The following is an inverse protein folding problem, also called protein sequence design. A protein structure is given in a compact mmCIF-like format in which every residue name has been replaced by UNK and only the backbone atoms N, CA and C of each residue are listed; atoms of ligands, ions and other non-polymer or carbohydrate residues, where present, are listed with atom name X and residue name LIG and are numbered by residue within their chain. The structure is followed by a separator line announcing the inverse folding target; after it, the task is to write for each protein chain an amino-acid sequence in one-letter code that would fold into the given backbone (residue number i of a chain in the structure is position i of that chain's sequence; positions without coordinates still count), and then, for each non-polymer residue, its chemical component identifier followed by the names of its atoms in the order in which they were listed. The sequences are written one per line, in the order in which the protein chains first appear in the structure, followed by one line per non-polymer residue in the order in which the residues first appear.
data_IF_414792387141
#
_entry.id   IF_414792387141
#
_cell.length_a   1.000
_cell.length_b   1.000
_cell.length_c   1.000
_cell.angle_alpha   90.00
_cell.angle_beta   90.00
_cell.angle_gamma   90.00
#
_symmetry.space_group_name_H-M   'P 1'
#
loop_
_entity.id
_entity.type
_entity.pdbx_description
1 polymer ?
#
# COMPACT_ATOMS: atom_id res chain seq x y z
N UNK A 1 2.25 -9.42 -4.60
CA UNK A 1 2.65 -8.98 -5.91
C UNK A 1 3.66 -10.85 -6.36
N UNK A 2 3.02 -11.11 -7.54
CA UNK A 2 3.79 -12.65 -7.98
C UNK A 2 5.07 -11.95 -8.67
N UNK A 3 5.97 -11.44 -8.21
CA UNK A 3 6.89 -11.32 -8.66
C UNK A 3 8.54 -10.82 -7.84
N UNK A 4 9.29 -11.10 -7.75
CA UNK A 4 10.61 -10.91 -7.10
C UNK A 4 11.18 -9.66 -8.03
N UNK A 5 11.33 -8.66 -6.61
CA UNK A 5 11.81 -7.10 -7.06
C UNK A 5 13.35 -7.25 -7.54
N UNK A 6 13.06 -6.76 -8.95
CA UNK A 6 14.74 -7.15 -9.59
C UNK A 6 15.37 -6.06 -9.35
N UNK A 7 15.11 -5.25 -8.34
CA UNK A 7 16.35 -4.25 -7.55
C UNK A 7 16.87 -5.35 -6.26
N UNK A 8 15.88 -6.31 -5.74
CA UNK A 8 16.52 -7.06 -5.07
C UNK A 8 16.93 -8.18 -5.34
N UNK A 9 17.11 -8.61 -6.57
CA UNK A 9 18.10 -9.54 -7.24
C UNK A 9 19.09 -9.14 -7.39
N UNK A 10 19.51 -8.21 -8.20
CA UNK A 10 20.61 -7.67 -8.49
C UNK A 10 21.78 -7.03 -7.31
N UNK A 11 20.80 -7.06 -5.72
CA UNK A 11 21.72 -6.87 -4.88
C UNK A 11 21.93 -7.78 -4.20
N UNK A 12 21.14 -8.95 -4.32
CA UNK A 12 21.16 -10.03 -3.86
C UNK A 12 22.63 -10.89 -3.06
N UNK A 13 23.48 -10.84 -4.16
CA UNK A 13 24.52 -11.21 -4.00
C UNK A 13 25.40 -10.15 -3.03
N UNK A 14 25.24 -8.96 -3.30
CA UNK A 14 26.57 -7.98 -2.25
C UNK A 14 25.56 -8.33 -0.82
N UNK A 15 24.43 -8.38 -0.90
CA UNK A 15 23.04 -8.42 0.36
C UNK A 15 23.30 -9.52 1.52
N UNK A 16 23.54 -10.67 0.68
CA UNK A 16 23.93 -12.09 1.28
C UNK A 16 25.47 -12.06 1.82
N UNK A 17 26.22 -11.17 1.07
CA UNK A 17 27.85 -11.20 1.81
C UNK A 17 27.99 -10.10 2.71
N UNK A 18 26.75 -9.54 2.67
CA UNK A 18 27.34 -8.60 4.05
C UNK A 18 26.52 -8.65 5.18
N UNK A 19 25.31 -9.45 5.06
CA UNK A 19 24.38 -9.95 5.90
C UNK A 19 24.02 -11.58 6.05
N UNK A 20 25.08 -12.26 6.67
CA UNK A 20 24.96 -13.30 6.55
C UNK A 20 24.01 -14.27 7.29
N UNK A 21 22.75 -14.04 6.92
CA UNK A 21 21.78 -14.76 7.63
C UNK A 21 20.19 -14.44 7.29
N UNK A 22 20.20 -13.25 6.26
CA UNK A 22 18.66 -12.73 5.30
C UNK A 22 18.34 -14.28 4.43
N UNK A 23 17.09 -14.33 4.86
CA UNK A 23 16.77 -15.44 3.46
C UNK A 23 15.93 -14.26 2.75
N UNK A 24 16.69 -13.84 1.74
CA UNK A 24 16.44 -12.73 0.86
C UNK A 24 15.39 -13.27 -0.31
N UNK A 25 15.27 -14.62 -0.54
CA UNK A 25 14.17 -15.40 -1.42
C UNK A 25 13.32 -15.93 -0.53
N UNK A 26 12.79 -15.64 0.38
CA UNK A 26 12.16 -15.96 1.05
C UNK A 26 11.07 -15.24 0.80
N UNK A 27 9.30 -16.28 0.82
CA UNK A 27 8.18 -15.27 0.38
C UNK A 27 7.94 -14.14 1.14
N UNK A 28 8.89 -14.31 2.71
CA UNK A 28 8.65 -13.34 3.19
C UNK A 28 9.83 -11.99 3.22
N UNK A 29 9.95 -11.53 2.09
CA UNK A 29 11.20 -10.28 1.70
C UNK A 29 9.65 -9.04 1.90
N UNK A 30 9.01 -9.37 2.22
CA UNK A 30 8.31 -8.29 3.03
C UNK A 30 8.59 -7.43 4.02
N UNK A 31 9.17 -8.07 4.70
CA UNK A 31 9.94 -7.93 6.05
C UNK A 31 11.82 -6.90 5.83
N UNK A 32 12.40 -7.42 4.95
CA UNK A 32 13.65 -6.96 4.50
C UNK A 32 14.15 -5.80 5.30
N UNK A 33 13.12 -5.00 5.28
CA UNK A 33 13.48 -3.38 5.77
C UNK A 33 13.64 -3.57 7.45
N UNK A 34 12.32 -4.33 7.70
CA UNK A 34 12.25 -4.62 9.64
C UNK A 34 13.66 -5.22 10.04
N UNK A 35 14.25 -6.55 9.20
CA UNK A 35 15.42 -7.17 9.59
C UNK A 35 16.21 -6.23 9.19
N UNK A 36 16.77 -5.65 8.50
CA UNK A 36 17.53 -4.54 8.02
C UNK A 36 17.70 -3.56 9.12
N UNK A 37 16.90 -3.61 9.28
CA UNK A 37 16.71 -2.17 10.46
C UNK A 37 16.67 -2.79 11.92
N UNK A 38 16.74 -4.30 12.00
CA UNK A 38 17.27 -4.82 13.18
C UNK A 38 15.58 -4.53 14.36
N UNK A 39 14.34 -4.34 13.53
CA UNK A 39 13.41 -4.41 14.04
C UNK A 39 12.44 -5.77 14.37
N UNK A 40 12.42 -6.59 16.23
CA UNK A 40 12.69 -7.68 15.87
C UNK A 40 10.79 -7.38 16.63
N UNK A 41 9.34 -7.72 15.86
CA UNK A 41 8.31 -7.40 16.32
C UNK A 41 7.70 -8.02 15.51
N UNK A 42 6.11 -8.09 15.73
CA UNK A 42 5.10 -7.94 14.81
C UNK A 42 4.76 -7.09 13.93
N UNK A 43 5.19 -7.37 12.85
CA UNK A 43 4.90 -6.45 11.67
C UNK A 43 3.49 -5.85 11.44
N UNK A 44 2.52 -6.37 12.25
CA UNK A 44 0.90 -5.77 12.00
C UNK A 44 0.91 -5.17 13.25
N UNK A 45 1.41 -4.85 14.54
CA UNK A 45 1.78 -3.68 15.35
C UNK A 45 2.54 -2.67 15.29
N UNK A 46 3.28 -2.41 13.87
CA UNK A 46 4.18 -1.70 14.05
C UNK A 46 2.95 -0.28 13.97
N UNK A 47 3.74 0.67 14.92
CA UNK A 47 3.23 2.16 14.85
C UNK A 47 2.83 2.68 13.06
N UNK A 48 3.90 2.48 12.31
CA UNK A 48 3.80 2.96 11.16
C UNK A 48 2.29 1.87 10.05
N UNK A 49 2.17 0.80 10.53
CA UNK A 49 1.03 -0.06 10.42
C UNK A 49 -0.03 0.31 10.68
N UNK A 50 -0.07 0.76 11.93
CA UNK A 50 -1.61 1.34 12.30
C UNK A 50 -1.95 2.81 12.05
N UNK A 51 -0.79 3.48 11.76
CA UNK A 51 -0.93 4.72 10.95
C UNK A 51 -1.67 4.68 9.50
N UNK A 52 -0.74 3.71 8.90
CA UNK A 52 -1.30 3.39 7.49
C UNK A 52 -2.75 2.98 7.51
N UNK A 53 -3.21 2.10 8.45
CA UNK A 53 -4.80 1.88 8.34
C UNK A 53 -5.82 2.97 8.87
N UNK A 54 -5.39 4.06 9.59
CA UNK A 54 -6.23 5.32 10.22
C UNK A 54 -6.56 6.02 8.73
N UNK A 55 -4.93 6.30 7.76
CA UNK A 55 -5.30 7.04 6.78
C UNK A 55 -6.20 6.16 5.64
N UNK A 56 -5.88 4.78 5.25
CA UNK A 56 -6.96 3.79 4.44
C UNK A 56 -8.21 4.14 4.72
N UNK A 57 -8.41 3.71 5.55
CA UNK A 57 -9.75 3.74 6.28
C UNK A 57 -10.37 5.57 6.36
N UNK A 58 -9.81 6.07 6.68
CA UNK A 58 -10.03 7.71 6.79
C UNK A 58 -10.39 8.08 5.17
N UNK A 59 -9.27 7.57 4.21
CA UNK A 59 -9.51 8.02 2.81
C UNK A 59 -10.88 7.28 2.26
N UNK A 60 -11.26 5.98 2.75
CA UNK A 60 -12.24 4.98 1.93
C UNK A 60 -13.42 5.89 2.35
N UNK A 61 -13.61 6.20 3.94
CA UNK A 61 -14.74 7.27 4.42
C UNK A 61 -15.01 8.34 3.44
N UNK A 62 -13.77 9.04 3.46
CA UNK A 62 -14.14 10.22 2.88
C UNK A 62 -14.41 10.23 1.35
N UNK A 63 -13.93 9.34 0.75
CA UNK A 63 -14.39 9.06 -0.52
C UNK A 63 -16.15 8.26 -0.42
N UNK A 64 -16.38 7.38 0.62
CA UNK A 64 -17.66 6.75 0.35
C UNK A 64 -18.72 8.33 0.96
N UNK A 65 -18.06 9.06 1.64
CA UNK A 65 -19.09 10.30 2.12
C UNK A 65 -19.52 10.92 1.00
N UNK A 66 -18.55 11.20 -0.13
CA UNK A 66 -18.55 12.17 -1.07
C UNK A 66 -19.60 11.58 -2.53
N UNK A 67 -19.36 10.22 -2.54
CA UNK A 67 -20.18 9.69 -3.20
C UNK A 67 -21.34 10.38 -3.47
N UNK A 68 -22.18 11.09 -2.65
CA UNK A 68 -23.82 11.57 -2.57
C UNK A 68 -23.98 12.91 -3.22
N UNK A 69 -22.71 13.56 -3.13
CA UNK A 69 -22.46 14.77 -3.57
C UNK A 69 -22.29 14.31 -5.14
N UNK A 70 -21.40 13.96 -5.84
CA UNK A 70 -21.22 13.23 -7.34
C UNK A 70 -22.15 12.46 -7.64
N UNK A 71 -22.88 11.63 -7.29
CA UNK A 71 -24.36 10.94 -7.86
C UNK A 71 -25.20 12.50 -7.79
N UNK A 72 -25.46 13.15 -7.01
CA UNK A 72 -26.78 14.11 -7.01
C UNK A 72 -26.15 15.24 -8.13
N UNK A 73 -24.75 15.44 -8.18
CA UNK A 73 -24.13 16.09 -9.57
C UNK A 73 -24.59 15.39 -11.09
N UNK A 74 -24.39 13.98 -10.52
CA UNK A 74 -24.74 13.50 -11.98
C UNK A 74 -25.87 13.62 -12.41
N UNK A 75 -26.81 13.20 -11.94
CA UNK A 75 -28.23 12.97 -11.82
C UNK A 75 -28.89 14.17 -12.05
N UNK A 76 -28.55 15.90 -11.47
CA UNK A 76 -28.99 16.49 -12.35
C UNK A 76 -28.27 17.47 -13.06
N UNK A 77 -27.00 16.78 -13.98
CA UNK A 77 -26.41 17.36 -15.30
C UNK A 77 -27.12 16.35 -16.19
N UNK A 78 -27.54 14.88 -15.44
CA UNK A 78 -28.19 14.12 -16.78
C UNK A 78 -29.78 14.86 -17.13
N UNK A 79 -30.27 15.69 -16.32
CA UNK A 79 -31.29 16.20 -16.41
C UNK A 79 -31.31 17.85 -16.84
N UNK A 80 -30.91 18.50 -17.23
CA UNK A 80 -30.56 19.52 -17.55
C UNK A 80 -30.92 19.05 -19.29
N UNK A 81 -32.07 20.26 -19.55
CA UNK A 81 -32.94 19.77 -21.07
C UNK A 81 -31.68 19.88 -21.97
N UNK A 82 -30.54 21.07 -21.80
CA UNK A 82 -29.49 21.72 -22.97
C UNK A 82 -28.84 20.49 -23.10
N UNK A 83 -28.31 19.20 -22.56
CA UNK A 83 -27.37 18.30 -22.79
C UNK A 83 -27.80 17.06 -23.61
N UNK A 84 -29.44 17.15 -24.09
CA UNK A 84 -29.87 16.65 -25.17
C UNK A 84 -29.57 16.54 -26.51
N UNK A 85 -28.96 17.09 -27.16
CA UNK A 85 -28.30 17.67 -28.58
C UNK A 85 -27.49 16.87 -29.04
#
# INVERSE_FOLDING_TARGET
MYGFPLTIYLLSGWLTDRYSGLDIYSHNSGHLWSDLLGMTGDPHISLIHIFSYVLILGGLYLLSSSWSVLYKAQKNHGADPKTQN
#
